data_IF_070361018824
#
_entry.id   IF_070361018824
#
_cell.length_a   1.000
_cell.length_b   1.000
_cell.length_c   1.000
_cell.angle_alpha   90.00
_cell.angle_beta   90.00
_cell.angle_gamma   90.00
#
_symmetry.space_group_name_H-M   'P 1'
#
loop_
_entity.id
_entity.type
_entity.pdbx_description
1 polymer ?
#
# COMPACT_ATOMS: atom_id res chain seq x y z
N UNK A 1 18.66 -47.05 2.23
CA UNK A 1 17.93 -45.93 1.56
C UNK A 1 17.11 -44.93 2.45
N UNK A 2 17.58 -43.39 2.94
CA UNK A 2 16.58 -42.65 3.85
C UNK A 2 15.47 -42.23 3.06
N UNK A 3 14.18 -42.36 3.13
CA UNK A 3 13.07 -41.84 2.16
C UNK A 3 12.41 -41.01 2.98
N UNK A 4 12.79 -40.83 4.15
CA UNK A 4 12.10 -39.45 4.89
C UNK A 4 12.11 -37.67 4.33
N UNK A 5 11.39 -37.29 4.47
CA UNK A 5 11.41 -35.80 3.88
C UNK A 5 11.94 -35.33 5.22
N UNK A 6 12.92 -34.11 5.02
CA UNK A 6 13.20 -33.21 6.05
C UNK A 6 12.05 -32.68 6.55
N UNK A 7 11.84 -32.16 7.60
CA UNK A 7 11.09 -30.55 7.86
C UNK A 7 11.37 -29.69 7.83
N UNK A 8 10.30 -28.98 6.71
CA UNK A 8 10.87 -27.83 5.82
C UNK A 8 10.79 -26.02 6.90
N UNK A 9 10.03 -26.52 8.13
CA UNK A 9 10.14 -25.28 8.82
C UNK A 9 9.03 -24.20 8.39
N UNK A 10 9.20 -23.22 8.87
CA UNK A 10 8.20 -21.92 8.39
C UNK A 10 8.80 -20.59 7.86
N UNK A 11 8.73 -20.47 6.74
CA UNK A 11 9.22 -18.94 6.27
C UNK A 11 8.33 -18.08 6.50
N UNK A 12 9.38 -16.75 7.20
CA UNK A 12 8.53 -15.81 7.87
C UNK A 12 9.25 -14.08 7.05
N UNK A 13 8.88 -13.22 6.87
CA UNK A 13 9.66 -12.16 6.66
C UNK A 13 9.63 -10.89 7.85
N UNK A 14 11.00 -10.77 7.69
CA UNK A 14 11.97 -10.32 8.79
C UNK A 14 12.10 -8.74 8.68
N UNK A 15 11.74 -7.88 8.96
CA UNK A 15 11.86 -6.17 9.15
C UNK A 15 10.88 -5.25 7.93
N UNK A 16 10.24 -6.43 7.38
CA UNK A 16 9.10 -5.98 6.36
C UNK A 16 8.29 -4.84 7.21
N UNK A 17 8.43 -3.66 6.58
CA UNK A 17 7.35 -2.77 7.01
C UNK A 17 5.84 -2.67 6.22
N UNK A 18 5.03 -3.20 6.45
CA UNK A 18 3.58 -3.36 5.78
C UNK A 18 3.35 -2.06 6.10
N UNK A 19 3.15 -0.77 5.00
CA UNK A 19 3.07 0.19 4.70
C UNK A 19 1.31 0.71 4.43
N UNK A 20 0.63 -0.36 3.75
CA UNK A 20 -0.79 -0.59 2.63
C UNK A 20 -1.57 -0.01 3.68
N UNK A 21 -2.89 0.01 3.39
CA UNK A 21 -4.00 0.44 4.08
C UNK A 21 -4.39 -0.88 5.10
N UNK A 22 -4.23 -2.09 4.15
CA UNK A 22 -4.47 -3.36 5.78
C UNK A 22 -3.27 -3.73 5.79
N UNK A 23 -3.31 -4.48 7.43
CA UNK A 23 -2.18 -4.74 8.29
C UNK A 23 -1.98 -6.74 7.81
N UNK A 24 -2.88 -7.11 6.54
CA UNK A 24 -2.93 -8.74 6.59
C UNK A 24 -2.23 -8.85 5.24
N UNK A 25 -2.12 -8.01 4.11
CA UNK A 25 -2.17 -8.30 2.75
C UNK A 25 -1.11 -8.36 2.45
N UNK A 26 0.15 -7.77 2.83
CA UNK A 26 1.87 -7.79 2.56
C UNK A 26 2.00 -6.61 1.33
N UNK A 27 1.03 -5.61 1.13
CA UNK A 27 1.09 -4.17 0.26
C UNK A 27 1.53 -3.29 0.72
N UNK A 28 2.67 -3.14 0.30
CA UNK A 28 4.10 -2.26 0.91
C UNK A 28 4.78 -1.33 0.07
N UNK A 29 5.35 -0.42 0.20
CA UNK A 29 6.29 0.63 -0.22
C UNK A 29 7.51 0.70 0.13
N UNK A 30 7.85 -0.47 0.90
CA UNK A 30 9.07 -1.11 1.63
C UNK A 30 9.94 -1.78 0.68
N UNK A 31 10.88 -1.88 0.15
CA UNK A 31 12.05 -2.40 -1.18
C UNK A 31 12.65 -3.10 -0.18
N UNK A 32 12.69 -3.21 0.82
CA UNK A 32 13.76 -4.12 1.80
C UNK A 32 13.34 -4.51 2.88
N UNK A 33 13.34 -6.44 3.08
CA UNK A 33 13.44 -7.34 4.21
C UNK A 33 14.09 -8.25 3.67
N UNK A 34 14.23 -9.08 5.06
CA UNK A 34 14.64 -10.29 5.27
C UNK A 34 13.84 -11.28 5.14
N UNK A 35 14.02 -12.84 4.19
CA UNK A 35 13.56 -14.04 4.62
C UNK A 35 14.13 -14.53 5.67
N UNK A 36 13.36 -14.90 6.55
CA UNK A 36 13.75 -15.77 7.76
C UNK A 36 13.13 -17.18 7.74
N UNK A 37 13.60 -18.15 7.52
CA UNK A 37 13.20 -19.60 8.37
C UNK A 37 13.44 -19.91 9.22
N UNK A 38 12.77 -20.73 9.85
CA UNK A 38 13.13 -20.76 11.46
C UNK A 38 12.36 -22.92 12.11
N UNK A 39 12.78 -23.89 12.27
CA UNK A 39 12.34 -24.91 12.66
C UNK A 39 12.19 -26.07 11.65
N UNK A 40 13.61 -25.52 10.65
CA UNK A 40 13.62 -26.84 9.54
C UNK A 40 14.50 -27.42 10.65
N UNK A 41 14.74 -28.86 9.58
CA UNK A 41 16.00 -29.93 10.02
C UNK A 41 17.28 -29.44 10.33
N UNK A 42 17.52 -29.49 11.32
CA UNK A 42 19.65 -28.98 11.46
C UNK A 42 20.13 -30.38 10.70
N UNK A 43 20.52 -29.39 10.12
CA UNK A 43 21.76 -30.11 9.26
C UNK A 43 21.63 -30.49 7.97
N UNK A 44 20.31 -29.44 7.35
CA UNK A 44 19.68 -30.01 6.31
C UNK A 44 19.87 -28.43 5.18
N UNK A 45 20.09 -28.67 3.97
CA UNK A 45 20.66 -27.39 3.31
C UNK A 45 19.68 -26.62 2.45
N UNK A 46 19.44 -25.38 2.94
CA UNK A 46 18.44 -24.19 2.94
C UNK A 46 18.63 -23.50 1.26
N UNK A 47 17.63 -24.02 0.12
CA UNK A 47 17.29 -22.49 -0.95
C UNK A 47 16.58 -21.67 -0.82
N UNK A 48 16.51 -20.64 -0.47
CA UNK A 48 15.45 -19.76 -0.84
C UNK A 48 15.12 -19.62 -2.37
N UNK A 49 13.81 -19.74 -2.82
CA UNK A 49 13.26 -19.45 -4.15
C UNK A 49 12.19 -18.12 -4.49
N UNK A 50 12.57 -17.17 -4.91
CA UNK A 50 11.00 -16.21 -5.77
C UNK A 50 11.00 -16.27 -6.53
N UNK A 51 9.53 -16.16 -7.01
CA UNK A 51 8.68 -15.94 -7.73
C UNK A 51 8.19 -14.40 -8.25
N UNK A 52 8.31 -14.36 -9.49
CA UNK A 52 7.48 -12.80 -9.66
C UNK A 52 6.19 -12.61 -11.12
N UNK A 53 5.95 -14.24 -11.24
CA UNK A 53 5.19 -14.56 -12.22
C UNK A 53 3.74 -15.05 -11.72
N UNK A 54 3.40 -14.79 -10.41
CA UNK A 54 2.22 -15.71 -9.48
C UNK A 54 2.55 -17.22 -9.44
N UNK A 55 4.04 -17.50 -8.98
CA UNK A 55 4.49 -19.20 -9.00
C UNK A 55 4.77 -19.85 -10.20
N UNK A 56 4.38 -19.34 -11.37
CA UNK A 56 4.55 -20.10 -12.21
C UNK A 56 6.28 -20.73 -12.95
N UNK A 57 7.09 -19.68 -12.75
CA UNK A 57 8.57 -19.69 -12.34
C UNK A 57 9.47 -19.48 -10.88
N UNK A 58 10.21 -20.02 -10.24
CA UNK A 58 11.15 -20.20 -9.14
C UNK A 58 12.59 -20.07 -9.95
N UNK A 59 13.01 -18.79 -8.80
CA UNK A 59 14.60 -18.22 -9.45
C UNK A 59 15.14 -18.70 -7.54
N UNK A 60 16.58 -18.89 -7.80
CA UNK A 60 17.05 -19.06 -6.27
C UNK A 60 16.94 -17.03 -6.25
N UNK A 61 16.64 -16.88 -4.87
CA UNK A 61 17.26 -15.45 -3.88
C UNK A 61 17.96 -15.48 -2.95
N UNK A 62 18.70 -14.69 -2.28
CA UNK A 62 19.22 -14.83 -0.92
C UNK A 62 18.02 -14.05 0.14
N UNK A 63 18.79 -14.11 1.33
CA UNK A 63 17.83 -14.18 2.66
C UNK A 63 17.32 -12.43 2.53
N UNK A 64 18.45 -11.45 1.96
CA UNK A 64 18.26 -10.17 1.98
C UNK A 64 17.73 -9.85 0.76
N UNK A 65 16.39 -9.12 1.02
CA UNK A 65 15.93 -8.67 -0.34
C UNK A 65 16.21 -6.92 -0.16
N UNK A 66 16.49 -6.40 -1.41
CA UNK A 66 16.84 -4.89 -1.48
C UNK A 66 16.40 -4.55 -2.85
N UNK A 67 16.35 -3.16 -2.65
CA UNK A 67 15.90 -1.91 -4.04
C UNK A 67 15.26 -3.39 -4.74
N UNK A 68 14.13 -3.76 -4.36
CA UNK A 68 12.82 -4.44 -5.24
C UNK A 68 11.77 -3.12 -5.95
N UNK A 69 11.79 -3.26 -7.24
CA UNK A 69 11.02 -3.10 -8.23
C UNK A 69 9.40 -3.10 -8.06
N UNK A 70 8.52 -2.11 -8.17
CA UNK A 70 7.15 -2.61 -7.89
C UNK A 70 6.63 -3.88 -8.58
N UNK A 71 6.03 -4.32 -7.89
CA UNK A 71 5.51 -5.99 -8.59
C UNK A 71 5.12 -7.12 -7.15
N UNK A 72 4.48 -7.94 -7.94
CA UNK A 72 4.33 -9.22 -6.98
C UNK A 72 5.39 -10.02 -6.46
N UNK A 73 5.94 -10.57 -5.42
CA UNK A 73 6.87 -11.23 -4.90
C UNK A 73 6.42 -12.31 -4.32
N UNK A 74 6.48 -14.22 -4.75
CA UNK A 74 5.77 -14.84 -3.94
C UNK A 74 7.27 -15.42 -3.38
N UNK A 75 7.77 -15.63 -2.15
CA UNK A 75 8.58 -16.57 -1.82
C UNK A 75 8.48 -17.67 -0.91
N UNK A 76 9.26 -18.63 -1.04
CA UNK A 76 9.79 -19.96 -0.08
C UNK A 76 10.85 -20.47 -0.09
N UNK A 77 10.71 -21.46 0.55
CA UNK A 77 12.34 -22.42 1.33
C UNK A 77 12.05 -23.79 0.90
N UNK A 78 13.22 -24.14 0.09
CA UNK A 78 13.47 -25.59 0.23
C UNK A 78 14.36 -26.58 0.94
N UNK A 79 14.13 -26.94 2.03
CA UNK A 79 14.89 -28.05 2.83
C UNK A 79 15.24 -29.19 2.43
N UNK A 80 16.70 -29.17 2.29
CA UNK A 80 16.96 -30.88 1.70
C UNK A 80 17.87 -31.43 2.52
N UNK A 81 17.73 -32.55 3.02
CA UNK A 81 18.23 -33.13 3.54
C UNK A 81 19.48 -34.06 3.25
N UNK A 82 20.66 -34.38 3.83
CA UNK A 82 22.30 -35.04 3.76
C UNK A 82 21.56 -36.46 2.69
N UNK A 83 20.82 -36.86 2.63
CA UNK A 83 20.60 -38.23 1.91
C UNK A 83 19.50 -37.48 0.66
N UNK A 84 19.37 -35.83 0.38
CA UNK A 84 18.64 -35.44 -0.78
C UNK A 84 17.55 -35.52 -0.92
N UNK A 85 16.89 -36.05 -0.09
CA UNK A 85 15.24 -35.62 0.24
C UNK A 85 14.92 -33.81 0.53
N UNK A 86 14.04 -34.03 -0.31
CA UNK A 86 13.17 -32.28 -0.25
C UNK A 86 12.26 -32.45 -0.14
N UNK A 87 11.61 -30.87 1.28
CA UNK A 87 10.61 -30.35 1.36
C UNK A 87 10.65 -29.21 1.29
N UNK A 88 9.28 -28.58 1.19
CA UNK A 88 9.39 -26.86 0.85
C UNK A 88 8.17 -26.28 2.03
N UNK A 89 8.74 -24.90 2.55
CA UNK A 89 7.78 -24.03 3.48
C UNK A 89 6.35 -23.94 2.51
N UNK A 90 5.30 -23.05 3.20
CA UNK A 90 4.16 -22.34 2.64
C UNK A 90 4.65 -21.12 1.97
N UNK A 91 4.18 -20.40 0.73
CA UNK A 91 4.54 -19.34 0.06
C UNK A 91 4.18 -18.09 1.10
N UNK A 92 5.27 -17.18 0.81
CA UNK A 92 4.96 -16.12 1.48
C UNK A 92 4.87 -15.41 0.52
N UNK A 93 3.59 -13.86 0.16
CA UNK A 93 3.00 -12.90 -0.80
C UNK A 93 3.66 -11.92 -0.44
N UNK A 94 4.06 -11.17 -1.43
CA UNK A 94 4.78 -9.99 -0.73
C UNK A 94 4.37 -8.80 -1.95
N UNK A 95 3.41 -7.47 -2.32
CA UNK A 95 3.61 -6.71 -3.18
C UNK A 95 4.08 -5.53 -2.76
N UNK A 96 5.14 -5.55 -3.77
CA UNK A 96 5.62 -3.79 -3.50
C UNK A 96 5.45 -2.71 -4.96
N UNK A 97 4.92 -1.77 -3.83
CA UNK A 97 3.86 -1.25 -4.52
C UNK A 97 4.46 0.44 -4.68
N UNK A 98 5.15 1.25 -4.94
CA UNK A 98 5.61 2.35 -4.57
C UNK A 98 5.26 3.81 -5.37
N UNK A 99 4.12 3.41 -6.40
CA UNK A 99 3.68 4.45 -7.36
C UNK A 99 2.67 5.17 -6.73
N UNK A 100 3.37 6.38 -6.65
CA UNK A 100 2.03 8.09 -6.07
C UNK A 100 0.83 7.74 -6.63
N UNK A 101 -0.12 7.62 -6.23
CA UNK A 101 -1.97 7.91 -6.77
C UNK A 101 -2.08 8.81 -7.76
N UNK A 102 -2.63 8.59 -8.65
CA UNK A 102 -3.59 10.35 -9.13
C UNK A 102 -4.41 10.59 -8.51
N UNK A 103 -3.76 12.27 -8.54
CA UNK A 103 -4.84 12.55 -7.17
C UNK A 103 -5.90 13.32 -7.43
N UNK A 104 -6.25 13.25 -8.94
CA UNK A 104 -7.31 14.03 -10.12
C UNK A 104 -7.44 15.64 -9.33
N UNK A 105 -8.62 16.37 -10.30
CA UNK A 105 -9.17 17.86 -9.42
C UNK A 105 -9.90 17.73 -8.52
N UNK A 106 -10.18 18.75 -7.83
CA UNK A 106 -10.48 18.92 -6.67
C UNK A 106 -11.61 20.29 -7.34
N UNK A 107 -12.52 20.20 -6.98
CA UNK A 107 -13.90 21.49 -7.54
C UNK A 107 -14.70 21.68 -6.38
N UNK A 108 -15.47 22.92 -6.51
CA UNK A 108 -16.82 22.77 -5.68
C UNK A 108 -18.07 22.56 -7.01
N UNK A 109 -18.64 22.12 -6.72
CA UNK A 109 -20.36 21.85 -7.00
C UNK A 109 -21.55 22.12 -6.80
N UNK A 110 -22.31 22.51 -7.03
CA UNK A 110 -23.41 23.47 -6.55
C UNK A 110 -23.32 24.58 -5.83
N UNK A 111 -22.07 24.95 -5.98
CA UNK A 111 -21.72 26.42 -5.27
C UNK A 111 -22.11 27.67 -6.37
N UNK A 112 -22.89 28.64 -5.56
CA UNK A 112 -23.40 29.47 -6.18
C UNK A 112 -23.03 31.24 -6.40
N UNK A 113 -21.90 31.44 -7.08
CA UNK A 113 -21.23 32.23 -6.73
C UNK A 113 -22.05 33.55 -6.66
N UNK A 114 -22.28 34.44 -4.87
CA UNK A 114 -23.25 35.57 -4.94
C UNK A 114 -22.74 37.04 -4.80
N UNK A 115 -21.31 36.93 -5.12
CA UNK A 115 -20.73 38.15 -4.90
C UNK A 115 -20.90 39.22 -6.34
N UNK A 116 -20.10 40.22 -6.00
CA UNK A 116 -20.42 40.86 -7.26
C UNK A 116 -19.27 40.76 -8.38
N UNK A 117 -18.33 39.86 -8.40
CA UNK A 117 -17.35 39.44 -9.14
C UNK A 117 -17.86 37.99 -9.28
N UNK A 118 -18.37 36.95 -10.75
CA UNK A 118 -18.53 35.93 -10.90
C UNK A 118 -17.20 34.91 -10.57
N UNK A 119 -15.75 35.27 -10.33
CA UNK A 119 -14.65 34.82 -10.89
C UNK A 119 -13.49 34.18 -9.29
N UNK A 120 -14.05 35.49 -8.36
CA UNK A 120 -13.30 35.38 -6.61
C UNK A 120 -14.23 34.27 -6.10
N UNK A 121 -15.31 33.62 -6.09
CA UNK A 121 -15.69 32.90 -5.08
C UNK A 121 -16.11 33.42 -3.87
N UNK A 122 -16.16 35.01 -3.83
CA UNK A 122 -16.93 35.48 -2.88
C UNK A 122 -18.53 35.38 -2.64
N UNK A 123 -18.71 34.52 -1.95
CA UNK A 123 -20.45 33.97 -2.01
C UNK A 123 -20.88 34.07 -0.14
N UNK A 124 -22.35 34.21 -0.30
CA UNK A 124 -23.06 34.28 0.69
C UNK A 124 -23.81 32.66 0.59
N UNK A 125 -23.55 31.84 -0.53
CA UNK A 125 -23.97 30.18 -0.56
C UNK A 125 -23.02 29.47 0.64
N UNK A 126 -24.04 29.40 1.58
CA UNK A 126 -23.01 28.66 2.73
C UNK A 126 -23.61 26.94 2.20
N UNK A 127 -23.96 26.33 1.33
CA UNK A 127 -23.97 25.28 1.21
C UNK A 127 -23.59 24.51 -0.62
N UNK A 128 -22.61 23.65 -0.69
CA UNK A 128 -22.18 23.08 -1.47
C UNK A 128 -21.37 21.77 -1.63
N UNK A 129 -21.13 20.78 -2.86
CA UNK A 129 -20.10 20.10 -2.74
C UNK A 129 -18.96 20.14 -2.75
N UNK A 130 -17.82 19.36 -2.37
CA UNK A 130 -16.84 18.92 -2.50
C UNK A 130 -16.56 17.88 -4.10
N UNK A 131 -16.75 17.94 -4.76
CA UNK A 131 -15.94 17.71 -6.45
C UNK A 131 -14.59 16.94 -6.58
N UNK A 132 -14.34 15.54 -6.17
CA UNK A 132 -12.61 14.77 -6.69
C UNK A 132 -13.37 14.00 -7.95
N UNK A 133 -12.62 14.49 -9.51
CA UNK A 133 -12.40 13.78 -10.50
C UNK A 133 -11.35 13.78 -11.15
N UNK A 134 -11.13 12.17 -11.83
CA UNK A 134 -9.87 12.12 -12.44
C UNK A 134 -8.74 11.38 -11.21
N UNK A 135 -9.10 11.00 -9.83
CA UNK A 135 -8.43 10.07 -9.13
C UNK A 135 -8.30 8.63 -9.51
N UNK A 136 -7.20 8.32 -9.27
CA UNK A 136 -6.79 6.82 -9.14
C UNK A 136 -8.20 5.97 -8.99
N UNK A 137 -8.59 5.34 -9.68
CA UNK A 137 -9.56 4.09 -9.26
C UNK A 137 -9.19 3.12 -7.94
N UNK A 138 -10.00 3.01 -7.13
CA UNK A 138 -10.02 2.11 -5.59
C UNK A 138 -8.73 2.75 -4.74
N UNK A 139 -8.56 3.76 -4.90
CA UNK A 139 -7.96 5.09 -3.95
C UNK A 139 -8.96 5.26 -2.87
N UNK A 140 -8.05 5.21 -1.66
CA UNK A 140 -8.56 6.67 -0.61
C UNK A 140 -9.29 8.01 -0.86
N UNK A 141 -10.20 8.32 -0.30
CA UNK A 141 -10.17 9.82 -0.20
C UNK A 141 -10.18 10.07 0.72
N UNK A 142 -9.56 11.16 1.19
CA UNK A 142 -9.59 11.97 2.62
C UNK A 142 -10.17 13.87 2.03
N UNK A 143 -10.99 14.27 2.37
CA UNK A 143 -11.84 15.85 2.41
C UNK A 143 -11.05 16.40 3.34
N UNK A 144 -10.45 17.45 3.36
CA UNK A 144 -9.61 18.44 4.72
C UNK A 144 -10.07 19.87 4.31
N UNK A 145 -10.62 20.58 5.28
CA UNK A 145 -10.75 22.16 5.03
C UNK A 145 -9.64 22.54 5.96
N UNK A 146 -9.51 23.94 5.53
CA UNK A 146 -8.43 25.17 6.50
C UNK A 146 -9.30 26.12 6.50
N UNK A 147 -9.13 27.07 7.62
CA UNK A 147 -9.74 28.02 7.89
C UNK A 147 -8.91 29.10 8.37
N UNK A 148 -7.49 29.15 8.25
CA UNK A 148 -6.61 29.67 8.78
C UNK A 148 -5.33 30.02 7.61
N UNK A 149 -6.24 29.72 5.97
CA UNK A 149 -5.17 30.35 5.09
C UNK A 149 -4.40 29.05 4.69
N UNK A 150 -4.45 27.95 5.31
CA UNK A 150 -4.28 26.62 4.65
C UNK A 150 -2.82 25.92 5.90
N UNK A 151 -3.07 26.84 7.04
CA UNK A 151 -2.20 26.48 7.96
C UNK A 151 -2.18 25.39 8.62
N UNK A 152 -3.24 25.13 9.04
CA UNK A 152 -3.93 23.59 9.97
C UNK A 152 -5.04 22.90 8.82
N UNK A 153 -4.87 22.02 8.99
CA UNK A 153 -6.40 21.05 7.92
C UNK A 153 -6.80 19.97 8.74
N UNK A 154 -8.17 20.23 8.94
CA UNK A 154 -9.09 19.33 9.22
C UNK A 154 -9.83 18.51 8.40
N UNK A 155 -10.05 17.28 8.75
CA UNK A 155 -11.17 16.37 8.05
C UNK A 155 -12.62 16.70 7.76
N UNK A 156 -13.39 17.04 6.67
CA UNK A 156 -14.11 17.04 6.18
C UNK A 156 -15.17 16.20 5.89
N UNK A 157 -16.50 16.41 5.05
CA UNK A 157 -17.27 15.44 3.78
C UNK A 157 -17.16 16.09 2.88
N UNK A 158 -18.08 15.82 1.91
CA UNK A 158 -17.96 16.10 0.41
C UNK A 158 -19.23 17.24 1.12
N UNK A 159 -20.34 17.05 1.69
CA UNK A 159 -21.30 18.34 1.72
C UNK A 159 -20.81 19.00 2.85
N UNK A 160 -20.47 20.60 2.34
CA UNK A 160 -20.69 21.61 3.02
C UNK A 160 -21.58 22.05 3.24
N UNK A 161 -22.26 22.46 4.60
CA UNK A 161 -22.99 23.11 5.21
C UNK A 161 -22.96 24.36 5.91
N UNK A 162 -24.33 25.44 5.91
CA UNK A 162 -23.99 25.95 7.29
C UNK A 162 -22.79 26.93 7.73
N UNK A 163 -22.09 26.98 6.31
CA UNK A 163 -20.93 27.16 6.96
C UNK A 163 -20.48 29.06 7.62
N UNK A 164 -20.19 29.36 8.48
CA UNK A 164 -19.98 30.98 8.93
C UNK A 164 -18.98 31.51 7.74
N UNK A 165 -19.27 32.84 8.59
CA UNK A 165 -18.62 33.99 7.40
C UNK A 165 -16.84 33.21 7.47
N UNK A 166 -16.14 33.54 6.91
CA UNK A 166 -14.58 33.33 6.43
C UNK A 166 -13.80 32.50 5.44
N UNK A 167 -12.83 32.53 5.50
CA UNK A 167 -12.31 32.40 3.68
C UNK A 167 -11.94 30.70 4.49
N UNK A 168 -12.15 29.78 3.78
CA UNK A 168 -12.18 28.48 3.87
C UNK A 168 -10.93 28.27 1.88
N UNK A 169 -10.31 27.05 2.63
CA UNK A 169 -9.39 26.23 1.41
C UNK A 169 -9.88 24.47 1.65
N UNK A 170 -9.74 24.38 0.69
CA UNK A 170 -10.22 22.71 0.39
C UNK A 170 -9.29 21.60 -0.36
N UNK A 171 -8.85 20.76 -0.22
CA UNK A 171 -8.18 20.15 -0.75
C UNK A 171 -8.48 18.72 0.08
N UNK A 172 -8.45 17.28 -1.58
CA UNK A 172 -8.05 16.48 -1.34
C UNK A 172 -7.01 15.38 -0.97
N UNK A 173 -6.62 14.56 -0.28
CA UNK A 173 -5.85 13.83 0.01
C UNK A 173 -6.33 12.11 -0.91
N UNK A 174 -5.22 11.78 -1.74
CA UNK A 174 -5.34 10.76 -2.48
C UNK A 174 -5.15 9.54 -1.80
N UNK A 175 -4.83 8.42 -1.23
CA UNK A 175 -4.16 7.30 -1.43
C UNK A 175 -4.35 5.72 -1.62
N UNK A 176 -3.27 5.02 -2.50
CA UNK A 176 -3.75 4.61 -2.73
C UNK A 176 -3.79 3.12 -1.75
N UNK A 177 -3.56 1.47 -2.22
CA UNK A 177 -3.57 0.73 -0.96
C UNK A 177 -2.20 0.50 -0.35
N UNK A 178 -0.98 1.10 -0.74
CA UNK A 178 0.51 0.40 -0.44
C UNK A 178 0.85 1.61 0.75
#
# INVERSE_FOLDING_TARGET
MDTTTPHSGELTLSDLNDTGVSVTDQITQDKNFNLKLEGQETGSRVTYLVSTDEGKTWQETTVVQKDLADGIYQYKAVVTDAAGNTSETAVQKVVVDTTTPQAGELTLSDLNDTGVSATDQITQDQNFNLKLEGQETGSRVTYLVSTDEGKTWQETTVAQKDLADGVYKYKAVVTDAA
#
